data_IF_405245170530
#
_entry.id   IF_405245170530
#
_cell.length_a   1.000
_cell.length_b   1.000
_cell.length_c   1.000
_cell.angle_alpha   90.00
_cell.angle_beta   90.00
_cell.angle_gamma   90.00
#
_symmetry.space_group_name_H-M   'P 1'
#
loop_
_entity.id
_entity.type
_entity.pdbx_description
1 polymer ?
#
# COMPACT_ATOMS: atom_id res chain seq x y z
N UNK A 1 13.86 5.34 -2.86
CA UNK A 1 14.78 6.14 -1.96
C UNK A 1 14.57 7.59 -2.66
N UNK A 2 15.05 8.15 -3.57
CA UNK A 2 14.59 9.29 -3.75
C UNK A 2 13.26 10.26 -4.17
N UNK A 3 12.00 9.67 -4.00
CA UNK A 3 11.52 10.20 -3.91
C UNK A 3 10.76 10.27 -2.39
N UNK A 4 11.20 9.28 -1.15
CA UNK A 4 11.58 9.72 0.19
C UNK A 4 12.03 10.83 0.44
N UNK A 5 13.32 10.67 -0.30
CA UNK A 5 13.99 12.12 0.03
C UNK A 5 13.74 13.17 -0.12
N UNK A 6 12.74 13.45 -1.13
CA UNK A 6 12.15 14.60 -1.92
C UNK A 6 10.73 14.94 -1.11
N UNK A 7 10.09 14.33 -0.27
CA UNK A 7 9.17 14.19 0.97
C UNK A 7 10.11 15.01 1.79
N UNK A 8 10.96 14.26 2.68
CA UNK A 8 12.00 14.64 3.73
C UNK A 8 12.48 15.88 3.18
N UNK A 9 12.91 16.64 2.44
CA UNK A 9 13.22 17.84 1.82
C UNK A 9 12.17 19.08 1.56
N UNK A 10 10.94 18.23 1.27
CA UNK A 10 9.77 19.60 1.43
C UNK A 10 9.40 19.45 2.96
N UNK A 11 9.29 18.36 4.18
CA UNK A 11 9.16 18.45 5.18
C UNK A 11 10.14 20.03 5.97
N UNK A 12 11.31 19.60 5.39
CA UNK A 12 12.41 20.52 6.07
C UNK A 12 11.79 21.74 5.76
N UNK A 13 11.84 22.25 4.06
CA UNK A 13 11.12 23.55 3.98
C UNK A 13 9.27 24.08 4.62
N UNK A 14 8.90 23.14 4.76
CA UNK A 14 7.71 23.41 5.51
C UNK A 14 7.92 24.08 6.85
N UNK A 15 8.99 22.94 7.55
CA UNK A 15 9.40 23.15 9.28
C UNK A 15 10.12 25.11 8.96
N UNK A 16 10.74 25.09 8.14
CA UNK A 16 11.27 26.35 8.51
C UNK A 16 10.42 27.60 8.14
N UNK A 17 9.57 27.09 7.09
CA UNK A 17 8.43 28.27 6.66
C UNK A 17 7.46 28.51 7.68
N UNK A 18 7.40 27.69 8.34
CA UNK A 18 6.06 27.53 9.22
C UNK A 18 6.18 27.92 11.41
N UNK A 19 7.58 27.56 10.77
CA UNK A 19 8.21 27.68 12.65
C UNK A 19 7.82 26.92 13.15
N UNK A 20 7.46 25.24 12.61
CA UNK A 20 6.80 24.03 13.50
C UNK A 20 7.28 22.85 13.02
N UNK A 21 7.47 22.13 13.85
CA UNK A 21 7.73 20.45 13.69
C UNK A 21 6.54 19.59 13.18
N UNK A 22 7.09 18.65 11.90
CA UNK A 22 6.85 17.67 11.47
C UNK A 22 7.12 16.36 11.13
N UNK A 23 5.87 15.43 11.67
CA UNK A 23 6.18 14.44 11.74
C UNK A 23 5.14 13.36 10.58
N UNK A 24 6.59 12.73 10.24
CA UNK A 24 6.59 11.94 8.94
C UNK A 24 5.66 10.33 9.80
N UNK A 25 4.25 10.36 9.79
CA UNK A 25 3.35 8.99 10.09
C UNK A 25 3.83 7.99 8.91
N UNK A 26 4.68 7.02 8.84
CA UNK A 26 4.35 5.94 7.42
C UNK A 26 3.87 4.71 7.66
N UNK A 27 2.68 4.43 7.12
CA UNK A 27 2.12 2.76 6.88
C UNK A 27 2.82 1.80 6.15
N UNK A 28 3.53 1.31 7.04
CA UNK A 28 4.27 0.56 5.82
C UNK A 28 3.72 -0.95 5.78
N UNK A 29 2.89 -1.61 5.59
CA UNK A 29 2.52 -3.24 5.82
C UNK A 29 3.15 -3.75 4.72
N UNK A 30 3.56 -3.06 3.59
CA UNK A 30 4.07 -3.67 2.37
C UNK A 30 5.38 -3.73 2.24
N UNK A 31 6.52 -3.43 3.20
CA UNK A 31 7.43 -3.14 2.67
C UNK A 31 8.61 -3.92 2.59
N UNK A 32 7.98 -5.68 2.44
CA UNK A 32 8.95 -6.69 2.42
C UNK A 32 8.13 -6.98 1.02
N UNK A 33 7.34 -6.53 0.49
CA UNK A 33 6.50 -6.99 -0.93
C UNK A 33 6.87 -6.44 -1.44
N UNK A 34 8.08 -6.29 -2.24
CA UNK A 34 9.24 -4.90 -3.54
C UNK A 34 9.51 -6.22 -4.68
N UNK A 35 10.03 -5.59 -5.42
CA UNK A 35 9.48 -5.81 -6.70
C UNK A 35 11.00 -5.38 -7.49
N UNK A 36 11.76 -6.53 -8.39
CA UNK A 36 12.54 -5.55 -9.35
C UNK A 36 14.01 -5.79 -8.35
N UNK A 37 14.14 -5.97 -7.30
CA UNK A 37 15.52 -6.26 -6.75
C UNK A 37 15.68 -4.70 -5.99
N UNK A 38 14.46 -4.21 -6.18
CA UNK A 38 14.58 -2.78 -5.31
C UNK A 38 14.31 -3.39 -3.76
N UNK A 39 15.41 -2.13 -3.55
CA UNK A 39 15.60 -2.09 -1.48
C UNK A 39 14.81 -1.37 -1.31
N UNK A 40 13.82 -1.32 -0.17
CA UNK A 40 13.24 -0.48 0.67
C UNK A 40 14.37 0.44 1.41
N UNK A 41 14.08 1.89 1.55
CA UNK A 41 15.09 2.71 2.31
C UNK A 41 15.16 2.79 3.90
N UNK A 42 15.72 2.35 4.37
CA UNK A 42 16.31 3.10 6.01
C UNK A 42 15.74 4.38 6.19
N UNK A 43 14.43 4.79 6.66
CA UNK A 43 13.88 5.98 6.73
C UNK A 43 14.19 6.12 7.69
N UNK A 44 14.61 5.96 8.65
CA UNK A 44 14.99 6.15 9.67
C UNK A 44 16.84 7.30 9.84
N UNK A 45 16.87 6.87 8.48
CA UNK A 45 18.23 7.61 8.08
C UNK A 45 18.30 8.47 7.42
N UNK A 46 16.54 9.69 7.29
CA UNK A 46 16.29 10.21 6.07
C UNK A 46 15.83 11.57 7.33
N UNK A 47 15.36 11.18 8.25
CA UNK A 47 14.42 12.18 9.45
C UNK A 47 14.31 11.93 10.66
N UNK A 48 14.24 12.45 11.81
CA UNK A 48 14.79 12.27 13.14
C UNK A 48 13.01 12.25 13.24
N UNK A 49 11.48 12.98 12.85
CA UNK A 49 11.05 12.86 13.39
C UNK A 49 9.57 11.73 12.43
N UNK A 50 10.32 10.08 12.14
CA UNK A 50 9.68 9.63 11.61
C UNK A 50 9.04 8.09 12.57
N UNK A 51 8.04 8.39 11.99
CA UNK A 51 7.21 7.05 12.89
C UNK A 51 6.96 6.18 11.51
N UNK A 52 6.65 4.66 11.99
CA UNK A 52 6.21 3.70 10.92
C UNK A 52 5.36 3.15 12.05
N UNK A 53 4.12 2.71 11.30
CA UNK A 53 3.25 1.90 11.45
C UNK A 53 3.64 0.60 10.52
N UNK A 54 3.18 -0.51 10.74
CA UNK A 54 2.87 -1.76 9.76
C UNK A 54 2.37 -2.73 10.50
N UNK A 55 1.79 -3.46 9.65
CA UNK A 55 1.62 -4.71 10.43
C UNK A 55 1.79 -6.22 9.90
N UNK A 56 1.61 -7.27 10.47
CA UNK A 56 1.89 -8.73 9.54
C UNK A 56 0.98 -8.89 8.86
N UNK A 57 -0.21 -8.52 8.23
CA UNK A 57 -1.30 -8.49 7.80
C UNK A 57 -0.86 -9.46 6.40
N UNK A 58 0.79 -8.14 5.77
CA UNK A 58 0.14 -8.88 4.33
C UNK A 58 2.16 -9.31 3.75
N UNK A 59 3.10 -8.93 5.02
CA UNK A 59 4.55 -10.22 5.16
C UNK A 59 4.12 -11.39 5.27
N UNK A 60 3.32 -11.55 6.63
CA UNK A 60 3.25 -12.68 6.81
C UNK A 60 1.90 -13.63 6.48
N UNK A 61 1.10 -13.22 5.40
CA UNK A 61 -0.26 -13.55 5.62
C UNK A 61 -1.56 -13.48 6.28
N UNK A 62 -0.87 -12.61 7.94
CA UNK A 62 -1.57 -12.83 8.97
C UNK A 62 -2.70 -12.07 9.31
N UNK A 63 -3.57 -11.73 8.40
CA UNK A 63 -4.39 -10.27 8.47
C UNK A 63 -5.36 -10.60 9.45
N UNK A 64 -6.05 -11.38 9.80
CA UNK A 64 -6.83 -12.35 11.00
C UNK A 64 -6.67 -11.82 12.49
N UNK A 65 -5.12 -12.50 12.73
CA UNK A 65 -4.28 -12.21 13.52
C UNK A 65 -4.10 -10.73 14.40
N UNK A 66 -4.36 -9.79 13.71
CA UNK A 66 -4.51 -8.68 13.76
C UNK A 66 -2.78 -7.90 14.80
N UNK A 67 -2.06 -8.12 14.37
CA UNK A 67 -0.61 -7.91 15.00
C UNK A 67 0.18 -6.89 14.06
N UNK A 68 0.59 -6.53 14.53
CA UNK A 68 1.45 -5.25 13.84
C UNK A 68 2.37 -4.38 15.12
N UNK A 69 2.72 -3.45 14.50
CA UNK A 69 3.39 -2.36 15.56
C UNK A 69 4.12 -0.85 15.05
N UNK A 70 4.51 0.08 15.75
CA UNK A 70 4.80 1.19 15.77
C UNK A 70 6.08 1.42 16.29
N UNK A 71 7.22 2.18 15.19
CA UNK A 71 8.68 2.56 15.55
C UNK A 71 8.51 3.86 15.61
N UNK A 72 9.35 4.30 16.66
CA UNK A 72 9.25 5.88 16.83
C UNK A 72 10.85 5.61 16.41
N UNK A 73 11.45 6.88 15.52
CA UNK A 73 12.79 6.92 15.23
C UNK A 73 13.75 6.91 17.00
N UNK A 74 14.40 6.95 17.02
CA UNK A 74 15.48 6.61 18.11
C UNK A 74 15.84 7.77 18.81
N UNK A 75 16.32 8.86 18.31
CA UNK A 75 16.24 10.25 18.77
C UNK A 75 15.29 11.45 18.38
N UNK A 76 13.99 10.83 18.32
CA UNK A 76 12.86 11.90 18.48
C UNK A 76 12.67 12.61 20.11
N UNK A 77 12.52 13.90 19.31
CA UNK A 77 12.72 14.88 21.00
C UNK A 77 10.98 14.02 21.37
N UNK A 78 11.05 14.26 22.95
CA UNK A 78 10.22 13.38 23.78
C UNK A 78 9.72 12.01 23.38
N UNK A 79 10.80 11.54 23.09
CA UNK A 79 9.94 9.76 22.75
C UNK A 79 9.70 9.16 24.04
N UNK A 80 9.62 9.31 25.26
CA UNK A 80 8.80 8.60 26.46
C UNK A 80 7.49 8.96 26.12
N UNK A 81 7.47 10.54 26.08
CA UNK A 81 6.01 10.69 25.76
C UNK A 81 5.19 10.34 24.70
N UNK A 82 5.88 10.48 23.61
CA UNK A 82 5.00 10.35 22.59
C UNK A 82 5.09 8.47 22.31
N UNK A 83 5.81 7.28 22.89
CA UNK A 83 5.48 6.22 23.12
C UNK A 83 4.54 6.33 24.31
N UNK A 84 3.81 7.27 25.50
CA UNK A 84 3.13 6.84 26.30
C UNK A 84 1.89 7.26 25.65
N UNK A 85 1.90 8.44 25.03
CA UNK A 85 0.49 8.50 24.42
C UNK A 85 0.21 7.64 23.45
N UNK A 86 0.89 6.86 22.44
CA UNK A 86 0.70 5.77 21.56
C UNK A 86 0.14 4.74 22.13
N UNK A 87 0.48 4.63 23.63
CA UNK A 87 0.25 3.26 24.37
C UNK A 87 -1.78 3.68 24.88
N UNK A 88 -1.31 4.99 25.40
CA UNK A 88 -3.14 5.22 25.74
C UNK A 88 -3.68 5.53 24.85
N UNK A 89 -3.73 5.98 23.65
CA UNK A 89 -4.34 5.86 22.22
C UNK A 89 -4.67 4.26 22.13
N UNK A 90 -3.76 3.90 21.94
CA UNK A 90 -4.47 1.91 21.39
C UNK A 90 -4.96 1.69 22.35
N UNK A 91 -4.82 2.05 23.74
CA UNK A 91 -5.74 1.13 25.00
C UNK A 91 -7.03 2.02 24.95
N UNK A 92 -7.27 3.33 24.91
CA UNK A 92 -8.56 4.44 24.57
C UNK A 92 -9.71 4.05 23.59
N UNK A 93 -8.82 3.59 22.42
CA UNK A 93 -9.53 2.99 21.15
C UNK A 93 -10.16 1.31 21.27
N UNK A 94 -9.86 0.91 22.69
CA UNK A 94 -10.04 -0.83 22.79
C UNK A 94 -9.22 -1.75 21.83
N UNK A 95 -7.86 -1.19 21.02
CA UNK A 95 -7.06 -2.31 20.64
C UNK A 95 -5.94 -2.94 21.86
N UNK A 96 -5.53 -2.46 22.86
CA UNK A 96 -5.08 -2.51 24.26
C UNK A 96 -3.29 -3.06 23.71
N UNK A 97 -3.67 -4.72 23.09
CA UNK A 97 -2.72 -5.32 22.72
C UNK A 97 -2.45 -6.09 21.85
N UNK A 98 -1.74 -6.81 21.04
CA UNK A 98 -1.91 -7.79 20.32
C UNK A 98 -1.68 -8.82 20.85
N UNK A 99 -2.25 -10.69 20.79
CA UNK A 99 -2.93 -11.47 21.22
C UNK A 99 -1.03 -11.93 21.81
N UNK A 100 -0.70 -12.46 22.89
CA UNK A 100 0.65 -12.49 23.32
C UNK A 100 1.10 -13.94 22.79
N UNK A 101 0.12 -15.10 21.98
CA UNK A 101 0.53 -16.27 21.17
C UNK A 101 1.16 -15.93 20.45
N UNK A 102 0.44 -14.62 19.59
CA UNK A 102 1.45 -14.35 18.24
C UNK A 102 2.07 -13.36 18.21
N UNK A 103 2.01 -12.48 19.37
CA UNK A 103 3.67 -11.73 19.65
C UNK A 103 5.14 -12.59 19.90
N UNK A 104 4.27 -13.92 20.32
CA UNK A 104 6.13 -15.17 20.11
C UNK A 104 5.94 -15.71 18.93
N UNK A 105 4.99 -15.96 18.32
CA UNK A 105 5.21 -16.75 16.71
C UNK A 105 6.06 -15.70 16.18
N UNK A 106 5.33 -14.08 15.54
CA UNK A 106 5.91 -13.07 15.31
C UNK A 106 7.37 -13.03 15.52
N UNK A 107 7.75 -13.31 16.71
CA UNK A 107 9.63 -13.40 17.34
C UNK A 107 10.23 -14.36 16.40
N UNK A 108 9.62 -14.97 16.17
CA UNK A 108 10.55 -16.10 15.23
C UNK A 108 10.43 -15.86 13.60
N UNK A 109 9.43 -15.11 13.47
CA UNK A 109 9.35 -14.90 11.88
C UNK A 109 9.95 -13.73 11.02
N UNK A 110 10.53 -12.73 12.33
CA UNK A 110 11.02 -10.92 11.61
C UNK A 110 11.68 -11.46 10.37
N UNK A 111 12.69 -12.33 9.49
CA UNK A 111 13.46 -12.46 8.72
C UNK A 111 12.45 -12.94 7.59
N UNK A 112 11.04 -13.73 7.79
CA UNK A 112 10.33 -14.31 6.84
C UNK A 112 9.28 -13.41 6.06
N UNK A 113 9.22 -13.47 5.05
CA UNK A 113 7.80 -12.85 4.30
C UNK A 113 6.82 -14.15 3.47
N UNK A 114 6.06 -13.84 2.52
CA UNK A 114 5.57 -14.26 1.62
C UNK A 114 6.33 -14.49 0.54
N UNK A 115 5.87 -15.41 -0.43
CA UNK A 115 6.89 -15.22 -1.42
C UNK A 115 6.59 -13.94 -2.57
N UNK A 116 7.54 -13.07 -2.42
CA UNK A 116 7.47 -12.09 -3.18
C UNK A 116 7.58 -12.42 -4.51
N UNK A 117 8.08 -13.49 -5.18
CA UNK A 117 8.26 -13.59 -6.69
C UNK A 117 6.59 -13.67 -7.54
N UNK A 118 5.81 -14.77 -6.24
CA UNK A 118 5.22 -15.02 -7.14
C UNK A 118 4.09 -13.71 -7.56
N UNK A 119 4.01 -12.75 -6.29
CA UNK A 119 3.33 -11.43 -6.76
C UNK A 119 3.77 -10.76 -7.76
N UNK A 120 5.19 -11.02 -8.10
CA UNK A 120 5.95 -9.60 -8.86
C UNK A 120 5.48 -10.57 -10.59
N UNK A 121 5.16 -12.44 -10.72
CA UNK A 121 5.05 -12.91 -11.11
C UNK A 121 3.42 -12.37 -12.25
N UNK A 122 2.52 -12.15 -11.17
CA UNK A 122 1.19 -11.91 -11.41
C UNK A 122 0.83 -10.10 -12.22
N UNK A 123 1.84 -9.35 -11.28
CA UNK A 123 2.37 -8.09 -11.66
C UNK A 123 3.03 -8.45 -13.53
N UNK A 124 3.69 -8.71 -13.30
CA UNK A 124 4.48 -9.00 -15.04
C UNK A 124 3.32 -9.52 -15.92
N UNK A 125 2.30 -10.59 -15.59
CA UNK A 125 1.52 -11.00 -16.12
C UNK A 125 0.07 -10.19 -16.41
N UNK A 126 -0.45 -9.42 -15.52
CA UNK A 126 -0.86 -8.51 -15.71
C UNK A 126 -0.98 -7.11 -16.46
N UNK A 127 0.31 -6.27 -16.02
CA UNK A 127 0.12 -5.05 -16.29
C UNK A 127 0.62 -4.97 -17.73
N UNK A 128 1.53 -5.53 -18.59
CA UNK A 128 1.51 -5.46 -19.79
C UNK A 128 0.03 -5.96 -20.78
N UNK A 129 -0.36 -6.34 -20.34
CA UNK A 129 -1.98 -7.04 -21.04
C UNK A 129 -3.07 -5.62 -20.54
N UNK A 130 -2.89 -5.06 -19.34
CA UNK A 130 -3.55 -3.62 -19.41
C UNK A 130 -3.03 -2.49 -20.17
N UNK A 131 -1.71 -2.70 -20.26
CA UNK A 131 -1.37 -1.72 -21.15
C UNK A 131 -1.81 -1.33 -22.60
N UNK A 132 -1.62 -3.01 -23.36
CA UNK A 132 -1.72 -3.12 -24.26
C UNK A 132 -3.54 -2.95 -24.96
N UNK A 133 -4.36 -3.14 -23.74
CA UNK A 133 -5.98 -3.06 -23.87
C UNK A 133 -5.95 -1.41 -24.11
N UNK A 134 -5.09 -0.59 -23.40
CA UNK A 134 -5.42 0.89 -23.52
C UNK A 134 -5.29 1.35 -22.36
N UNK A 135 -5.55 0.91 -21.37
CA UNK A 135 -5.02 1.38 -20.03
C UNK A 135 -3.99 1.99 -19.39
N UNK A 136 -4.27 3.30 -18.35
CA UNK A 136 -2.92 3.61 -18.12
C UNK A 136 -2.62 3.45 -16.82
N UNK A 137 -2.02 2.77 -16.61
CA UNK A 137 -1.12 2.97 -14.96
C UNK A 137 0.34 2.85 -14.90
N UNK A 138 0.88 2.78 -13.71
CA UNK A 138 2.22 3.19 -13.48
C UNK A 138 2.21 1.42 -13.13
N UNK A 139 3.64 1.08 -12.97
CA UNK A 139 3.79 -0.05 -12.79
C UNK A 139 4.76 -0.12 -11.38
N UNK A 140 3.55 -0.95 -10.86
CA UNK A 140 4.37 -1.24 -9.76
C UNK A 140 5.59 -1.77 -8.84
N UNK A 141 6.19 -1.25 -8.24
CA UNK A 141 7.55 -1.59 -7.14
C UNK A 141 7.23 -2.88 -6.52
N UNK A 142 6.34 -2.78 -6.21
CA UNK A 142 5.98 -3.94 -4.61
C UNK A 142 4.28 -3.20 -4.67
N UNK A 143 3.89 -4.29 -3.52
CA UNK A 143 2.58 -4.66 -2.71
C UNK A 143 2.04 -5.61 -3.87
N UNK A 144 0.64 -5.33 -3.94
CA UNK A 144 -0.06 -6.13 -4.78
C UNK A 144 -1.48 -5.64 -5.37
N UNK A 145 -1.06 -4.46 -5.76
CA UNK A 145 -2.51 -3.64 -5.99
C UNK A 145 -2.04 -2.56 -7.46
N UNK A 146 -2.71 -2.54 -8.63
CA UNK A 146 -2.25 -1.09 -9.40
C UNK A 146 -3.75 -0.48 -9.54
N UNK A 147 -3.55 0.67 -9.73
CA UNK A 147 -3.97 2.20 -9.60
C UNK A 147 -4.06 2.07 -11.13
N UNK A 148 -4.63 2.00 -12.27
CA UNK A 148 -5.04 2.12 -13.77
C UNK A 148 -6.30 3.70 -13.37
N UNK A 149 -5.78 4.77 -14.54
CA UNK A 149 -6.73 5.41 -15.00
C UNK A 149 -8.00 5.31 -15.46
N UNK A 150 -9.42 5.56 -15.21
CA UNK A 150 -10.55 5.04 -15.69
C UNK A 150 -10.75 5.79 -17.17
N UNK A 151 -11.40 5.13 -17.93
CA UNK A 151 -11.49 5.79 -19.60
C UNK A 151 -12.35 7.13 -19.45
N UNK A 152 -13.62 6.78 -18.37
CA UNK A 152 -14.40 8.12 -17.70
C UNK A 152 -13.92 8.80 -16.63
N UNK A 153 -14.16 10.28 -16.73
CA UNK A 153 -14.37 11.07 -15.67
C UNK A 153 -15.09 10.29 -13.91
N UNK A 154 -16.22 9.39 -14.73
CA UNK A 154 -16.61 8.92 -13.28
C UNK A 154 -16.31 7.49 -13.20
N UNK A 155 -15.69 7.29 -12.06
CA UNK A 155 -14.93 6.52 -11.87
C UNK A 155 -15.71 4.88 -11.08
N UNK A 156 -16.72 5.70 -10.38
CA UNK A 156 -17.65 4.50 -10.09
C UNK A 156 -18.59 4.05 -11.01
N UNK A 157 -19.22 4.47 -12.13
CA UNK A 157 -19.73 4.31 -13.04
C UNK A 157 -18.89 3.17 -14.46
N UNK A 158 -17.76 3.28 -14.05
CA UNK A 158 -16.78 2.49 -14.62
C UNK A 158 -16.56 1.09 -14.03
N UNK A 159 -16.51 0.93 -12.82
CA UNK A 159 -16.17 0.06 -12.12
C UNK A 159 -17.90 -0.39 -11.80
N UNK A 160 -19.06 0.23 -12.21
CA UNK A 160 -20.13 -0.49 -12.62
C UNK A 160 -20.12 -1.50 -13.60
N UNK A 161 -19.52 -1.01 -14.84
CA UNK A 161 -19.26 -1.03 -15.97
C UNK A 161 -18.36 -2.49 -15.99
N UNK A 162 -17.34 -2.62 -15.05
CA UNK A 162 -15.98 -3.40 -14.99
C UNK A 162 -16.79 -5.26 -14.01
N UNK A 163 -17.91 -4.12 -13.54
CA UNK A 163 -18.74 -5.82 -12.83
C UNK A 163 -19.75 -6.36 -13.39
N UNK A 164 -20.25 -5.39 -14.61
CA UNK A 164 -21.18 -6.18 -15.92
C UNK A 164 -20.32 -7.33 -16.19
N UNK A 165 -19.46 -6.91 -16.74
CA UNK A 165 -18.27 -8.76 -16.67
C UNK A 165 -17.43 -8.70 -15.90
N UNK A 166 -18.37 -8.95 -14.81
CA UNK A 166 -17.43 -9.86 -13.42
C UNK A 166 -16.27 -9.67 -12.79
N UNK A 167 -15.90 -8.32 -13.80
CA UNK A 167 -14.31 -8.07 -12.67
C UNK A 167 -14.92 -7.46 -11.67
N UNK A 168 -14.45 -7.27 -10.57
CA UNK A 168 -14.38 -6.48 -9.05
C UNK A 168 -13.41 -5.85 -8.62
N UNK A 169 -13.51 -4.45 -8.91
CA UNK A 169 -12.51 -3.68 -8.70
C UNK A 169 -13.26 -2.71 -7.75
N UNK A 170 -12.57 -1.59 -7.00
CA UNK A 170 -12.83 -0.31 -6.09
C UNK A 170 -12.39 0.84 -6.86
N UNK A 171 -13.75 1.64 -6.99
CA UNK A 171 -13.31 2.80 -7.43
C UNK A 171 -12.15 4.36 -6.77
N UNK A 172 -12.06 4.55 -7.38
CA UNK A 172 -10.81 5.78 -6.68
C UNK A 172 -11.14 7.00 -5.78
N UNK A 173 -12.46 6.95 -6.08
CA UNK A 173 -13.36 8.05 -5.42
C UNK A 173 -13.01 7.88 -4.01
N UNK A 174 -12.99 6.59 -3.73
CA UNK A 174 -13.26 5.85 -2.15
C UNK A 174 -11.81 6.22 -1.87
N UNK A 175 -10.70 6.23 -2.58
CA UNK A 175 -9.34 6.77 -1.82
C UNK A 175 -9.02 8.43 -2.32
N UNK A 176 -9.90 8.75 -2.48
CA UNK A 176 -9.22 10.76 -2.45
C UNK A 176 -9.01 10.86 -3.81
N UNK A 177 -9.14 9.45 -5.05
CA UNK A 177 -8.73 10.19 -6.37
C UNK A 177 -9.45 9.81 -7.71
N UNK A 178 -10.62 10.59 -7.78
CA UNK A 178 -11.35 10.14 -8.40
C UNK A 178 -10.99 10.36 -10.02
N UNK A 179 -11.37 9.20 -11.30
CA UNK A 179 -11.14 9.34 -12.41
C UNK A 179 -10.08 8.07 -12.55
N UNK A 180 -9.93 7.15 -11.15
CA UNK A 180 -9.26 5.85 -11.17
C UNK A 180 -9.93 4.65 -10.91
N UNK A 181 -9.12 3.75 -10.57
CA UNK A 181 -9.80 2.67 -9.71
C UNK A 181 -8.29 1.59 -9.42
N UNK A 182 -8.53 1.13 -8.48
CA UNK A 182 -7.58 0.06 -7.54
C UNK A 182 -8.15 -1.50 -8.30
N UNK A 183 -7.56 -2.24 -8.23
CA UNK A 183 -7.30 -3.63 -8.33
C UNK A 183 -6.33 -4.20 -7.66
N UNK A 184 -6.86 -5.66 -7.53
CA UNK A 184 -5.58 -6.41 -6.42
C UNK A 184 -5.72 -7.57 -7.27
N UNK A 185 -4.11 -7.87 -7.15
CA UNK A 185 -3.59 -9.64 -7.92
C UNK A 185 -3.25 -10.26 -7.29
N UNK A 186 -3.41 -10.14 -5.73
CA UNK A 186 -3.50 -11.14 -4.90
C UNK A 186 -4.40 -12.17 -4.89
N UNK A 187 -4.83 -12.78 -6.03
CA UNK A 187 -5.35 -13.93 -6.51
C UNK A 187 -5.27 -15.13 -7.16
N UNK A 188 -5.88 -15.96 -7.56
CA UNK A 188 -5.34 -17.37 -8.26
C UNK A 188 -5.62 -16.82 -9.65
N UNK A 189 -4.37 -17.57 -10.49
CA UNK A 189 -3.38 -17.35 -11.88
C UNK A 189 -4.97 -17.44 -12.33
N UNK A 190 -5.43 -18.12 -12.64
CA UNK A 190 -7.22 -18.76 -13.49
C UNK A 190 -7.93 -17.32 -13.37
N UNK A 191 -8.44 -16.36 -11.88
CA UNK A 191 -9.03 -15.49 -11.57
C UNK A 191 -8.73 -14.44 -12.42
N UNK A 192 -6.69 -14.20 -12.19
CA UNK A 192 -6.38 -13.17 -13.10
C UNK A 192 -6.77 -12.92 -14.79
N UNK A 193 -6.05 -14.37 -15.26
CA UNK A 193 -6.47 -14.82 -16.61
C UNK A 193 -7.91 -14.75 -16.92
N UNK A 194 -8.87 -14.82 -15.99
CA UNK A 194 -10.79 -15.13 -17.02
C UNK A 194 -10.76 -13.74 -16.30
N UNK A 195 -10.07 -12.40 -15.93
CA UNK A 195 -10.57 -11.40 -15.86
C UNK A 195 -10.10 -10.65 -17.15
N UNK A 196 -9.05 -10.67 -17.73
CA UNK A 196 -8.78 -9.93 -19.61
C UNK A 196 -10.04 -9.69 -19.78
N UNK A 197 -10.56 -10.87 -20.43
CA UNK A 197 -11.80 -10.76 -20.88
C UNK A 197 -12.82 -9.44 -20.88
N UNK A 198 -13.01 -9.18 -19.42
CA UNK A 198 -14.14 -8.36 -18.62
C UNK A 198 -13.19 -6.83 -18.82
N UNK A 199 -12.09 -6.72 -18.81
CA UNK A 199 -11.40 -5.29 -18.52
C UNK A 199 -11.54 -5.17 -20.35
N UNK A 200 -10.64 -5.97 -21.23
CA UNK A 200 -10.94 -6.00 -22.73
C UNK A 200 -12.24 -5.26 -23.32
N UNK A 201 -13.49 -5.73 -22.65
CA UNK A 201 -15.08 -5.57 -23.08
C UNK A 201 -15.40 -4.01 -22.22
N UNK A 202 -14.96 -4.07 -21.27
CA UNK A 202 -15.47 -2.70 -20.96
C UNK A 202 -14.48 -1.73 -20.83
N UNK A 203 -13.21 -1.65 -21.69
CA UNK A 203 -12.45 -0.29 -22.32
C UNK A 203 -12.88 -0.05 -23.07
N UNK A 204 -13.28 -1.41 -24.53
CA UNK A 204 -13.77 -1.09 -25.35
C UNK A 204 -14.87 -0.04 -25.75
N UNK A 205 -15.31 -0.31 -25.08
CA UNK A 205 -16.71 0.21 -25.08
C UNK A 205 -16.86 1.61 -24.87
N UNK A 206 -15.63 2.13 -24.32
CA UNK A 206 -15.48 4.12 -24.35
C UNK A 206 -13.80 4.18 -25.01
N UNK A 207 -13.96 3.47 -25.92
CA UNK A 207 -12.34 3.99 -26.50
C UNK A 207 -12.75 4.78 -28.06
N UNK A 208 -13.66 4.64 -28.29
CA UNK A 208 -14.64 5.24 -29.83
C UNK A 208 -15.24 6.46 -29.33
N UNK A 209 -14.67 7.14 -28.84
CA UNK A 209 -14.85 8.92 -27.92
C UNK A 209 -13.91 9.98 -28.18
#
# INVERSE_FOLDING_TARGET
KDIIEEIVNLVHEAEERFDSEIYIVSDEPYRKIIFDDLEYPNVFELHNRYIVATSHSKDLALPGERIGYIAVHPNIDDKTELIDALIFCNRSLGFVNAPALMQHVVESLQSVTVDVGEYQKKRDFLYPKLIKMGYKVVKPNGAFYMFPRSPIKDDVKFTEELLNHKVLVVPGTGFGLPGYFRLSYCLEDSILEGSLSGFEAAISKYSDN
#
